data_IF_454880129751
#
_entry.id   IF_454880129751
#
_cell.length_a   1.000
_cell.length_b   1.000
_cell.length_c   1.000
_cell.angle_alpha   90.00
_cell.angle_beta   90.00
_cell.angle_gamma   90.00
#
_symmetry.space_group_name_H-M   'P 1'
#
loop_
_entity.id
_entity.type
_entity.pdbx_description
1 polymer ?
#
# COMPACT_ATOMS: atom_id res chain seq x y z
N UNK A 1 -6.30 18.55 -5.38
CA UNK A 1 -7.59 17.16 -5.46
C UNK A 1 -6.46 16.41 -6.70
N UNK A 2 -6.08 16.51 -7.68
CA UNK A 2 -5.81 15.50 -8.55
C UNK A 2 -4.71 14.25 -7.91
N UNK A 3 -3.67 14.57 -6.09
CA UNK A 3 -2.84 13.72 -6.03
C UNK A 3 -3.39 12.82 -4.83
N UNK A 4 -4.86 12.81 -4.45
CA UNK A 4 -5.47 11.71 -3.79
C UNK A 4 -5.83 11.16 -4.64
N UNK A 5 -6.63 11.48 -5.83
CA UNK A 5 -6.94 10.50 -6.72
C UNK A 5 -6.20 9.90 -7.46
N UNK A 6 -4.72 9.62 -7.90
CA UNK A 6 -3.88 9.38 -8.30
C UNK A 6 -3.81 8.44 -7.57
N UNK A 7 -3.39 8.44 -6.38
CA UNK A 7 -3.11 7.35 -5.32
C UNK A 7 -4.18 6.64 -5.85
N UNK A 8 -5.74 6.73 -5.52
CA UNK A 8 -6.83 5.48 -5.82
C UNK A 8 -6.52 4.70 -7.05
N UNK A 9 -6.05 5.49 -7.91
CA UNK A 9 -6.00 4.56 -9.33
C UNK A 9 -5.26 3.74 -9.02
N UNK A 10 -4.19 3.59 -8.80
CA UNK A 10 -3.38 2.20 -8.58
C UNK A 10 -3.71 1.00 -7.28
N UNK A 11 -4.14 1.30 -6.56
CA UNK A 11 -4.79 0.78 -5.10
C UNK A 11 -5.51 -0.08 -5.36
N UNK A 12 -6.52 0.58 -6.12
CA UNK A 12 -7.42 -0.28 -6.81
C UNK A 12 -8.51 -1.10 -7.93
N UNK A 13 -7.09 -0.98 -8.75
CA UNK A 13 -7.54 -1.93 -9.87
C UNK A 13 -7.01 -3.42 -9.92
N UNK A 14 -5.99 -3.72 -9.56
CA UNK A 14 -5.59 -5.21 -9.52
C UNK A 14 -5.14 -6.17 -8.54
N UNK A 15 -5.74 -7.26 -7.73
CA UNK A 15 -6.49 -8.05 -7.61
C UNK A 15 -5.97 -9.59 -8.38
N UNK A 16 -6.69 -9.10 -9.37
CA UNK A 16 -6.47 -10.47 -9.99
C UNK A 16 -5.33 -11.11 -10.40
N UNK A 17 -4.21 -10.56 -10.66
CA UNK A 17 -2.98 -10.21 -11.40
C UNK A 17 -2.19 -10.31 -10.67
N UNK A 18 -2.03 -10.62 -9.48
CA UNK A 18 -0.69 -10.36 -8.46
C UNK A 18 0.18 -8.75 -8.42
N UNK A 19 -0.38 -8.06 -9.36
CA UNK A 19 0.68 -6.97 -9.61
C UNK A 19 0.35 -5.72 -8.70
N UNK A 20 2.10 -5.61 -8.53
CA UNK A 20 2.46 -4.64 -7.19
C UNK A 20 3.30 -3.95 -8.34
N UNK A 21 3.23 -2.82 -8.94
CA UNK A 21 4.06 -1.67 -9.67
C UNK A 21 3.88 -0.71 -9.19
N UNK A 22 4.90 0.86 -9.87
CA UNK A 22 5.08 2.08 -9.59
C UNK A 22 4.00 2.16 -11.75
N UNK A 23 4.60 1.00 -12.61
CA UNK A 23 3.88 1.16 -14.04
C UNK A 23 2.48 0.60 -14.04
N UNK A 24 1.37 1.41 -14.14
CA UNK A 24 0.24 1.09 -14.63
C UNK A 24 0.14 -0.18 -15.90
N UNK A 25 0.37 -1.53 -16.32
CA UNK A 25 0.35 -2.17 -17.56
C UNK A 25 -0.74 -2.30 -18.16
N UNK A 26 -1.74 -1.94 -17.88
CA UNK A 26 -3.42 -2.40 -18.58
C UNK A 26 -3.48 -1.47 -18.87
N UNK A 27 -2.98 0.00 -19.07
CA UNK A 27 -3.23 1.39 -19.10
C UNK A 27 -2.30 2.17 -20.11
N UNK A 28 -1.56 2.35 -20.91
CA UNK A 28 -0.46 3.00 -21.01
C UNK A 28 -0.58 4.40 -20.90
N UNK A 29 -1.70 4.85 -20.79
CA UNK A 29 -2.32 6.28 -20.71
C UNK A 29 -1.96 6.52 -19.24
N UNK A 30 -2.11 5.86 -18.31
CA UNK A 30 -2.36 6.04 -17.06
C UNK A 30 -0.93 5.23 -16.59
N UNK A 31 0.31 4.51 -17.36
CA UNK A 31 1.39 3.92 -17.07
C UNK A 31 1.92 4.63 -15.85
N UNK A 32 2.14 5.51 -15.98
CA UNK A 32 3.33 6.43 -14.91
C UNK A 32 2.66 7.44 -14.39
N UNK A 33 3.64 7.62 -12.93
CA UNK A 33 2.69 8.90 -11.62
C UNK A 33 2.41 9.86 -12.39
N UNK A 34 2.99 10.28 -13.15
CA UNK A 34 3.06 12.07 -13.77
C UNK A 34 1.60 11.95 -15.07
N UNK A 35 1.57 10.84 -16.01
CA UNK A 35 0.16 10.63 -16.40
C UNK A 35 -0.98 10.52 -15.73
N UNK A 36 -1.00 9.77 -14.85
CA UNK A 36 -2.23 9.83 -13.71
C UNK A 36 -2.45 10.68 -13.26
N UNK A 37 -1.47 11.58 -12.69
CA UNK A 37 -1.75 12.84 -11.85
C UNK A 37 -1.98 14.63 -12.72
N UNK A 38 -1.69 14.03 -14.30
CA UNK A 38 -1.53 15.23 -15.08
C UNK A 38 -3.19 15.14 -15.45
N UNK A 39 -4.12 13.58 -15.25
CA UNK A 39 -5.13 13.73 -16.24
C UNK A 39 -6.29 14.41 -15.14
N UNK A 40 -5.76 14.40 -14.32
CA UNK A 40 -6.70 15.55 -12.91
C UNK A 40 -6.55 16.92 -12.93
N UNK A 41 -5.05 16.94 -13.01
CA UNK A 41 -4.57 18.40 -12.89
C UNK A 41 -2.94 18.96 -12.97
N UNK A 42 -3.14 19.90 -13.84
CA UNK A 42 -1.12 20.07 -13.64
C UNK A 42 -0.64 20.96 -13.12
N UNK A 43 -1.29 21.45 -12.33
CA UNK A 43 -0.51 21.78 -11.21
C UNK A 43 0.70 21.83 -10.50
N UNK A 44 1.41 20.17 -10.24
CA UNK A 44 2.93 19.99 -9.68
C UNK A 44 3.66 20.21 -10.91
N UNK A 45 4.52 20.56 -10.69
CA UNK A 45 6.05 20.50 -11.19
C UNK A 45 7.09 19.10 -10.97
N UNK A 46 6.54 18.63 -9.76
CA UNK A 46 7.74 17.11 -9.32
C UNK A 46 6.38 16.30 -8.53
N UNK A 47 6.17 15.58 -8.55
CA UNK A 47 5.88 14.46 -8.18
C UNK A 47 6.72 13.23 -7.88
N UNK A 48 6.47 12.20 -6.81
CA UNK A 48 6.73 11.24 -6.44
C UNK A 48 5.77 10.24 -5.86
N UNK A 49 6.20 9.06 -5.55
CA UNK A 49 5.04 7.92 -4.96
C UNK A 49 5.76 6.85 -4.42
N UNK A 50 5.66 6.52 -3.49
CA UNK A 50 5.85 5.29 -2.41
C UNK A 50 4.33 4.46 -2.52
N UNK A 51 4.83 3.07 -2.88
CA UNK A 51 3.83 1.97 -2.34
C UNK A 51 4.31 1.06 -1.80
N UNK A 52 3.03 0.48 -0.93
CA UNK A 52 3.43 -0.19 0.48
C UNK A 52 2.51 -1.46 0.27
N UNK A 53 2.52 -2.50 0.38
CA UNK A 53 2.05 -4.19 0.48
C UNK A 53 2.55 -4.67 1.60
N UNK A 54 1.38 -4.53 3.05
CA UNK A 54 2.27 -5.70 4.24
C UNK A 54 0.60 -6.46 5.02
N UNK A 55 1.21 -7.58 5.50
CA UNK A 55 0.30 -7.82 5.92
C UNK A 55 -0.32 -7.45 7.21
N UNK A 56 -1.72 -7.56 7.47
CA UNK A 56 -2.60 -7.16 8.50
C UNK A 56 -1.83 -8.30 9.72
N UNK A 57 -1.50 -9.05 9.79
CA UNK A 57 -1.04 -10.14 10.49
C UNK A 57 0.18 -10.33 11.24
N UNK A 58 1.24 -10.14 12.37
CA UNK A 58 2.46 -10.10 12.25
C UNK A 58 2.82 -11.47 12.18
N UNK A 59 3.22 -11.33 10.97
CA UNK A 59 3.84 -13.12 10.76
C UNK A 59 5.40 -13.15 10.56
N UNK A 60 5.77 -13.95 11.37
CA UNK A 60 6.97 -14.54 10.54
C UNK A 60 7.14 -15.00 8.86
N UNK A 61 8.21 -15.47 8.36
CA UNK A 61 8.27 -15.69 7.10
C UNK A 61 7.21 -17.14 6.70
N UNK A 62 7.19 -18.34 8.04
CA UNK A 62 7.08 -19.24 7.57
C UNK A 62 5.83 -19.27 9.38
N UNK A 63 4.36 -19.68 8.73
CA UNK A 63 3.31 -19.64 9.77
C UNK A 63 2.33 -20.63 9.18
N UNK A 64 1.57 -21.07 10.15
CA UNK A 64 0.47 -22.06 10.14
C UNK A 64 -0.65 -21.39 10.16
N UNK A 65 -1.78 -21.87 9.28
CA UNK A 65 -3.49 -21.67 9.60
C UNK A 65 -4.07 -22.60 9.68
N UNK A 66 -5.11 -22.50 10.58
CA UNK A 66 -6.36 -23.41 10.68
C UNK A 66 -7.99 -22.61 9.85
N UNK A 67 -8.31 -23.19 9.65
CA UNK A 67 -9.66 -22.51 9.34
C UNK A 67 -10.41 -22.94 10.75
N UNK A 68 -11.58 -21.68 11.46
CA UNK A 68 -12.29 -21.49 12.34
C UNK A 68 -13.39 -21.96 11.65
N UNK A 69 -14.97 -22.45 12.68
CA UNK A 69 -15.93 -22.86 12.38
C UNK A 69 -16.63 -21.95 11.61
N UNK A 70 -16.48 -20.36 11.59
CA UNK A 70 -17.20 -19.33 11.04
C UNK A 70 -16.75 -19.35 9.62
N UNK A 71 -16.26 -20.19 9.30
CA UNK A 71 -15.60 -20.55 7.91
C UNK A 71 -14.24 -19.55 7.41
N UNK A 72 -13.55 -18.49 8.76
CA UNK A 72 -12.43 -17.59 8.32
C UNK A 72 -11.51 -18.62 8.79
N UNK A 73 -10.03 -17.91 8.49
CA UNK A 73 -8.83 -18.40 9.11
C UNK A 73 -8.20 -17.80 9.89
N UNK A 74 -7.85 -18.35 10.93
CA UNK A 74 -6.92 -17.66 12.15
C UNK A 74 -5.21 -18.31 11.64
N UNK A 75 -4.48 -17.52 12.24
CA UNK A 75 -2.89 -17.62 11.60
C UNK A 75 -2.08 -17.80 13.49
N UNK A 76 -0.95 -18.88 13.33
CA UNK A 76 -0.22 -19.26 13.94
C UNK A 76 0.93 -19.80 13.56
N UNK A 77 1.77 -19.59 15.07
CA UNK A 77 3.47 -20.46 14.59
C UNK A 77 3.47 -21.39 14.78
N UNK A 78 3.73 -22.39 13.89
CA UNK A 78 3.99 -23.66 13.22
C UNK A 78 4.23 -24.48 14.69
N UNK A 79 5.38 -24.39 15.26
CA UNK A 79 5.93 -25.02 16.32
C UNK A 79 5.54 -24.93 17.51
N UNK A 80 4.80 -23.90 18.48
CA UNK A 80 4.58 -23.74 19.53
C UNK A 80 2.74 -23.61 19.88
N UNK A 81 1.85 -23.36 18.27
CA UNK A 81 0.99 -23.14 18.29
C UNK A 81 0.23 -21.86 18.58
N UNK A 82 0.91 -20.80 18.80
CA UNK A 82 0.87 -19.70 19.13
C UNK A 82 0.09 -18.67 18.17
N UNK A 83 -1.31 -17.88 18.18
CA UNK A 83 -1.58 -17.33 17.56
C UNK A 83 -1.10 -16.05 17.47
N UNK A 84 -0.73 -15.43 15.85
CA UNK A 84 -0.23 -15.00 15.43
C UNK A 84 -1.21 -13.60 16.12
N UNK A 85 -0.31 -12.27 16.28
CA UNK A 85 -1.14 -10.88 16.27
C UNK A 85 -1.50 -10.30 15.16
N UNK A 86 -2.93 -9.90 15.00
CA UNK A 86 -3.68 -8.97 14.19
C UNK A 86 -3.29 -7.84 14.99
N UNK A 87 -2.76 -6.85 13.73
CA UNK A 87 -2.55 -5.27 14.25
C UNK A 87 -3.84 -4.43 14.34
N UNK A 88 -3.71 -3.74 15.13
CA UNK A 88 -4.81 -2.48 15.26
C UNK A 88 -5.03 -1.55 14.23
N UNK A 89 -5.48 -0.81 14.31
CA UNK A 89 -5.51 0.32 12.97
C UNK A 89 -4.60 0.90 13.03
N UNK A 90 -3.81 1.77 14.45
CA UNK A 90 -2.67 2.23 14.66
C UNK A 90 -1.70 1.94 14.56
N UNK A 91 -1.10 0.23 15.11
CA UNK A 91 -0.14 -0.29 14.78
C UNK A 91 -0.04 -0.75 13.79
N UNK A 92 -0.99 -0.92 12.53
CA UNK A 92 -0.37 -1.12 11.09
C UNK A 92 -0.25 0.08 10.35
N UNK A 93 -0.71 1.26 10.76
CA UNK A 93 -0.20 2.44 9.95
C UNK A 93 1.17 2.76 10.58
N UNK A 94 1.43 2.60 11.86
CA UNK A 94 2.62 2.90 12.12
C UNK A 94 3.54 1.72 11.32
N UNK A 95 3.48 0.86 11.60
CA UNK A 95 4.27 -0.14 10.85
C UNK A 95 4.27 -0.38 9.42
N UNK A 96 3.69 0.31 8.61
CA UNK A 96 3.81 0.87 7.26
C UNK A 96 4.42 2.35 6.71
N UNK A 97 4.51 2.82 7.82
CA UNK A 97 5.22 4.04 7.77
C UNK A 97 6.38 3.60 8.39
N UNK A 98 6.64 3.00 8.95
CA UNK A 98 8.30 2.55 9.95
C UNK A 98 8.84 1.71 8.66
N UNK A 99 7.93 0.61 7.68
CA UNK A 99 8.70 0.12 6.42
C UNK A 99 9.08 1.01 5.44
N UNK A 100 8.60 2.34 5.17
CA UNK A 100 9.03 3.40 4.19
C UNK A 100 9.83 4.29 4.58
N UNK A 101 9.56 4.19 6.12
CA UNK A 101 10.93 5.02 6.50
C UNK A 101 12.26 4.43 6.72
N UNK A 102 12.34 2.97 6.34
CA UNK A 102 13.84 2.47 6.81
C UNK A 102 14.13 1.60 5.35
N UNK A 103 12.87 1.97 4.32
CA UNK A 103 14.04 1.86 2.93
C UNK A 103 14.27 3.01 2.50
N UNK A 104 15.52 3.45 1.91
CA UNK A 104 16.21 4.48 1.82
C UNK A 104 15.49 5.45 0.47
N UNK A 105 14.36 4.91 -0.14
CA UNK A 105 13.88 5.68 -1.17
C UNK A 105 12.77 5.76 -1.12
N UNK A 106 12.01 4.96 -0.36
CA UNK A 106 10.52 5.70 0.26
C UNK A 106 11.28 6.66 1.22
N UNK A 107 11.91 6.83 2.35
CA UNK A 107 12.64 7.81 3.10
C UNK A 107 12.70 9.31 2.43
N UNK A 108 13.43 9.03 1.39
CA UNK A 108 14.31 10.28 0.84
C UNK A 108 12.67 11.18 0.58
N UNK A 109 11.28 10.53 -0.60
CA UNK A 109 10.47 11.12 -0.90
C UNK A 109 9.35 11.40 0.32
N UNK A 110 9.69 10.75 1.52
CA UNK A 110 8.90 11.23 2.90
C UNK A 110 9.35 12.33 3.38
N UNK A 111 10.75 12.70 3.86
CA UNK A 111 11.06 13.73 4.44
C UNK A 111 11.74 14.95 3.29
N UNK A 112 11.17 14.54 2.02
CA UNK A 112 11.71 15.94 1.25
C UNK A 112 10.69 16.76 1.09
N UNK A 113 10.94 18.03 2.11
CA UNK A 113 10.31 19.49 2.38
C UNK A 113 10.14 19.99 1.44
N UNK A 114 10.57 19.91 -0.23
CA UNK A 114 10.00 20.54 -1.71
C UNK A 114 8.67 20.02 -1.76
N UNK A 115 8.01 18.77 -1.52
CA UNK A 115 6.74 18.22 -1.47
C UNK A 115 6.20 19.37 -0.93
N UNK A 116 4.82 19.75 -1.39
CA UNK A 116 3.79 20.50 -0.52
C UNK A 116 2.78 19.96 0.21
N UNK A 117 2.40 18.83 -0.89
CA UNK A 117 0.83 17.99 -0.95
C UNK A 117 1.20 16.45 -0.55
N UNK A 118 0.76 15.66 -0.28
CA UNK A 118 0.38 14.21 -0.12
C UNK A 118 -1.01 13.65 -0.55
N UNK A 119 -0.93 12.80 -1.16
CA UNK A 119 -2.06 12.36 -1.12
C UNK A 119 -2.00 10.94 -0.68
N UNK A 120 -2.90 10.00 0.25
CA UNK A 120 -2.50 8.47 0.01
C UNK A 120 -3.91 7.29 -0.22
N UNK A 121 -3.84 6.61 -0.30
CA UNK A 121 -4.97 5.16 -0.51
C UNK A 121 -4.36 4.06 0.43
N UNK A 122 -5.55 3.60 0.93
CA UNK A 122 -4.95 2.07 0.96
C UNK A 122 -6.32 0.66 1.12
N UNK A 123 -5.82 -0.33 0.38
CA UNK A 123 -6.69 -0.90 0.39
C UNK A 123 -6.43 -2.77 0.95
N UNK A 124 -7.28 -3.75 1.47
CA UNK A 124 -7.04 -4.41 1.94
C UNK A 124 -7.60 -5.76 0.93
N UNK A 125 -6.87 -6.78 1.31
CA UNK A 125 -6.54 -7.60 0.52
C UNK A 125 -8.37 -7.94 0.00
N UNK A 126 -8.97 -8.51 -0.98
CA UNK A 126 -10.32 -8.65 -1.62
C UNK A 126 -11.23 -9.75 -0.44
N UNK A 127 -10.59 -10.93 -0.28
CA UNK A 127 -11.08 -11.83 0.70
C UNK A 127 -10.41 -11.80 2.08
N UNK A 128 -10.19 -11.14 3.23
CA UNK A 128 -9.40 -11.14 4.02
C UNK A 128 -9.94 -11.91 4.84
N UNK A 129 -8.82 -12.88 5.58
CA UNK A 129 -9.13 -14.20 6.23
C UNK A 129 -10.20 -15.29 6.01
N UNK A 130 -10.23 -15.03 4.63
CA UNK A 130 -10.82 -16.57 3.83
C UNK A 130 -9.93 -17.62 3.07
N UNK A 131 -8.82 -17.70 3.23
CA UNK A 131 -7.68 -18.42 3.08
C UNK A 131 -6.42 -18.26 3.89
N UNK A 132 -5.48 -19.67 3.39
CA UNK A 132 -4.64 -20.22 3.97
C UNK A 132 -3.28 -19.02 3.99
N UNK A 133 -3.73 -17.63 4.18
CA UNK A 133 -2.68 -16.96 3.45
C UNK A 133 -3.31 -15.31 4.35
N UNK A 134 -2.00 -14.80 4.89
CA UNK A 134 -2.38 -13.92 6.15
C UNK A 134 -2.73 -12.38 5.29
N UNK A 135 -3.66 -12.18 5.22
CA UNK A 135 -4.25 -10.93 4.52
C UNK A 135 -3.47 -9.84 4.94
N UNK A 136 -3.47 -8.73 3.72
CA UNK A 136 -2.43 -8.04 3.27
C UNK A 136 -3.20 -6.28 3.13
N UNK A 137 -2.52 -5.59 3.47
CA UNK A 137 -3.20 -3.78 3.04
C UNK A 137 -2.13 -3.75 2.17
N UNK A 138 -2.53 -2.71 1.14
CA UNK A 138 -1.63 -2.13 -0.13
C UNK A 138 -1.74 -0.63 0.19
N UNK A 139 -0.95 -0.28 -0.10
CA UNK A 139 -0.87 1.34 -0.24
C UNK A 139 0.02 2.23 -0.91
N UNK A 140 -0.32 3.10 -1.01
CA UNK A 140 0.11 4.35 -1.83
C UNK A 140 0.45 5.62 -1.21
N UNK A 141 1.37 6.39 -1.20
CA UNK A 141 1.51 7.90 -0.79
C UNK A 141 2.12 8.50 -2.43
N UNK A 142 1.69 9.71 -3.01
CA UNK A 142 1.61 10.26 -4.22
C UNK A 142 2.01 11.80 -3.45
N UNK A 143 3.11 12.07 -3.55
CA UNK A 143 3.84 13.34 -3.33
C UNK A 143 3.87 14.40 -4.60
N UNK A 144 3.12 16.20 -4.45
CA UNK A 144 3.91 16.80 -4.98
C UNK A 144 4.04 18.01 -4.67
N UNK A 145 4.82 19.14 -5.57
CA UNK A 145 5.43 20.01 -5.63
C UNK A 145 4.50 20.89 -6.63
N UNK A 146 3.78 22.15 -6.08
CA UNK A 146 3.11 23.17 -6.80
C UNK A 146 3.98 23.86 -7.81
N UNK A 147 3.47 23.81 -8.57
CA UNK A 147 4.42 25.35 -9.64
C UNK A 147 4.41 26.58 -8.99
N UNK A 148 5.53 26.79 -8.56
CA UNK A 148 5.47 28.47 -8.10
C UNK A 148 5.88 29.32 -9.71
N UNK A 149 4.51 30.36 -9.88
CA UNK A 149 4.61 31.22 -10.93
C UNK A 149 6.08 31.71 -11.08
#
# INVERSE_FOLDING_TARGET
>A
MGIATSSSAICLRHDSDGFYNHVHLYSPSFAKLTQRVETFTLEYSRVAENIGQYQLVDTPPEYCCRRKRDGSFEYFNCDNKHLLKVFNYLDFAQYAVNEWMNSPSHRHNVLDSTYTHLGCAARLSKNPYQECRAPFGRFVQNFGKVKTN
#
